data_IF_178864862774
#
_entry.id   IF_178864862774
#
_cell.length_a   1.000
_cell.length_b   1.000
_cell.length_c   1.000
_cell.angle_alpha   90.00
_cell.angle_beta   90.00
_cell.angle_gamma   90.00
#
_symmetry.space_group_name_H-M   'P 1'
#
loop_
_entity.id
_entity.type
_entity.pdbx_description
1 polymer ?
#
# COMPACT_ATOMS: atom_id res chain seq x y z
N UNK A 1 -5.17 -0.29 41.27
CA UNK A 1 -5.12 -1.31 39.81
C UNK A 1 -5.30 -0.07 38.90
N UNK A 2 -4.05 0.11 38.03
CA UNK A 2 -4.91 1.09 36.86
C UNK A 2 -4.14 -0.40 35.53
N UNK A 3 -5.34 -0.61 35.10
CA UNK A 3 -5.29 -1.49 33.79
C UNK A 3 -4.56 -0.31 32.63
N UNK A 4 -3.39 -0.71 32.13
CA UNK A 4 -3.05 0.05 30.82
C UNK A 4 -3.63 -0.48 29.67
N UNK A 5 -4.32 0.27 29.37
CA UNK A 5 -4.98 0.10 28.08
C UNK A 5 -4.49 -0.20 26.94
N UNK A 6 -4.50 -1.94 26.82
CA UNK A 6 -3.66 -2.72 25.58
C UNK A 6 -4.33 -1.80 24.51
N UNK A 7 -3.56 -0.66 23.50
CA UNK A 7 -3.71 -0.13 22.11
C UNK A 7 -4.49 -1.54 21.22
N UNK A 8 -5.71 -1.13 20.63
CA UNK A 8 -6.43 -2.03 19.68
C UNK A 8 -5.26 -1.84 18.81
N UNK A 9 -5.12 -2.78 18.15
CA UNK A 9 -4.66 -3.07 16.76
C UNK A 9 -4.98 -2.67 15.26
N UNK A 10 -4.70 -1.74 14.93
CA UNK A 10 -5.82 -0.85 13.98
C UNK A 10 -5.44 -2.34 13.28
N UNK A 11 -7.27 -2.12 12.66
CA UNK A 11 -7.51 -2.94 11.31
C UNK A 11 -6.73 -2.46 9.86
N UNK A 12 -6.14 -3.39 9.58
CA UNK A 12 -5.45 -2.98 8.04
C UNK A 12 -6.76 -2.39 7.07
N UNK A 13 -6.97 -1.21 6.65
CA UNK A 13 -7.81 -1.22 5.76
C UNK A 13 -7.19 -0.54 4.33
N UNK A 14 -7.72 -0.66 3.67
CA UNK A 14 -7.44 -0.30 2.51
C UNK A 14 -6.82 1.23 2.28
N UNK A 15 -7.55 1.91 2.48
CA UNK A 15 -7.43 3.57 3.09
C UNK A 15 -5.79 3.55 4.22
N UNK A 16 -5.98 2.98 5.30
CA UNK A 16 -4.87 2.75 5.77
C UNK A 16 -3.78 2.57 5.33
N UNK A 17 -3.31 1.69 4.33
CA UNK A 17 -2.01 1.16 2.97
C UNK A 17 -2.07 2.35 2.43
N UNK A 18 -3.10 2.75 1.84
CA UNK A 18 -2.81 4.24 0.71
C UNK A 18 -1.98 5.08 1.01
N UNK A 19 -2.73 5.65 2.57
CA UNK A 19 -1.62 6.76 3.64
C UNK A 19 -0.45 6.01 3.64
N UNK A 20 -0.08 4.54 4.12
CA UNK A 20 1.42 4.56 4.82
C UNK A 20 2.70 4.54 3.00
N UNK A 21 1.62 4.22 2.12
CA UNK A 21 2.35 3.97 0.73
C UNK A 21 2.51 5.76 0.46
N UNK A 22 1.93 6.66 0.86
CA UNK A 22 2.43 8.08 0.77
C UNK A 22 2.94 8.25 1.65
N UNK A 23 3.19 7.93 2.98
CA UNK A 23 4.45 8.53 3.55
C UNK A 23 5.59 7.94 3.16
N UNK A 24 6.01 6.59 2.54
CA UNK A 24 6.91 6.09 2.31
C UNK A 24 7.27 6.41 0.81
N UNK A 25 6.81 7.21 0.00
CA UNK A 25 6.71 7.74 -1.28
C UNK A 25 6.97 8.67 -1.44
N UNK A 26 6.42 9.88 -0.23
CA UNK A 26 7.44 10.81 0.42
C UNK A 26 8.56 11.03 0.08
N UNK A 27 9.66 11.60 -0.54
CA UNK A 27 11.09 11.19 0.07
C UNK A 27 11.39 12.69 -0.65
N UNK A 28 12.79 12.88 0.18
CA UNK A 28 13.50 14.17 -0.15
C UNK A 28 13.65 14.96 -2.09
N UNK A 29 13.84 13.26 -2.52
CA UNK A 29 13.95 13.74 -4.47
C UNK A 29 12.05 13.51 -4.84
N UNK A 30 11.14 13.23 -4.53
CA UNK A 30 9.74 13.25 -4.75
C UNK A 30 8.69 13.34 -4.01
N UNK A 31 8.17 14.70 -4.48
CA UNK A 31 7.00 14.85 -3.94
C UNK A 31 5.78 14.53 -4.42
N UNK A 32 5.03 13.57 -3.97
CA UNK A 32 4.15 13.01 -4.53
C UNK A 32 2.75 13.20 -3.06
N UNK A 33 2.17 13.93 -3.44
CA UNK A 33 0.78 14.65 -2.49
C UNK A 33 0.23 13.27 -2.04
N UNK A 34 -0.53 13.17 -1.12
CA UNK A 34 -1.26 12.25 -0.58
C UNK A 34 -2.69 11.72 -1.53
N UNK A 35 -3.26 12.77 -2.00
CA UNK A 35 -4.15 12.55 -2.89
C UNK A 35 -4.10 11.68 -4.50
N UNK A 36 -2.46 12.26 -4.98
CA UNK A 36 -2.06 11.44 -6.04
C UNK A 36 -1.85 10.42 -5.48
N UNK A 37 -1.58 10.23 -4.70
CA UNK A 37 -0.49 8.77 -4.14
C UNK A 37 -1.80 7.85 -4.33
N UNK A 38 -3.06 8.24 -3.69
CA UNK A 38 -4.26 7.45 -3.18
C UNK A 38 -5.08 7.04 -4.76
N UNK A 39 -4.63 8.48 -5.90
CA UNK A 39 -5.41 8.55 -7.36
C UNK A 39 -4.50 7.12 -7.79
N UNK A 40 -3.02 7.26 -7.66
CA UNK A 40 -2.53 6.44 -8.66
C UNK A 40 -2.34 4.70 -8.40
N UNK A 41 -2.95 4.40 -7.01
CA UNK A 41 -3.41 3.51 -6.00
C UNK A 41 -4.33 3.23 -6.77
N UNK A 42 -5.27 3.92 -6.95
CA UNK A 42 -6.68 3.46 -7.40
C UNK A 42 -6.66 3.02 -8.65
N UNK A 43 -5.69 3.83 -9.99
CA UNK A 43 -6.08 3.10 -11.31
C UNK A 43 -4.69 2.11 -11.21
N UNK A 44 -4.13 1.43 -10.36
CA UNK A 44 -3.50 0.42 -10.12
C UNK A 44 -4.26 -0.89 -10.24
N UNK A 45 -5.77 -0.58 -9.25
CA UNK A 45 -6.69 -1.64 -9.35
C UNK A 45 -7.43 -1.90 -10.00
N UNK A 46 -7.46 -0.18 -10.74
CA UNK A 46 -8.30 -0.65 -12.22
C UNK A 46 -7.92 -1.40 -13.27
N UNK A 47 -6.57 -1.18 -13.70
CA UNK A 47 -5.48 -2.09 -14.44
C UNK A 47 -5.70 -3.14 -14.25
N UNK A 48 -5.79 -3.88 -12.60
CA UNK A 48 -5.92 -5.34 -12.28
C UNK A 48 -6.89 -5.89 -12.23
N UNK A 49 -8.01 -4.95 -12.63
CA UNK A 49 -9.70 -5.59 -12.75
C UNK A 49 -10.08 -5.92 -14.21
N UNK A 50 -9.24 -5.19 -14.74
CA UNK A 50 -9.60 -6.05 -16.10
C UNK A 50 -8.63 -7.05 -16.67
N UNK A 51 -8.34 -7.78 -15.59
CA UNK A 51 -6.93 -8.84 -15.52
C UNK A 51 -8.32 -10.09 -15.09
N UNK A 52 -7.53 -11.18 -15.51
CA UNK A 52 -8.03 -12.66 -14.99
C UNK A 52 -7.69 -12.19 -13.19
N UNK A 53 -8.74 -13.17 -12.23
CA UNK A 53 -8.28 -12.71 -10.89
C UNK A 53 -6.95 -13.80 -11.01
N UNK A 54 -6.34 -14.78 -11.49
CA UNK A 54 -5.29 -15.78 -11.42
C UNK A 54 -4.32 -14.19 -11.98
N UNK A 55 -4.12 -13.46 -12.78
CA UNK A 55 -2.86 -13.16 -13.35
C UNK A 55 -2.97 -11.73 -12.63
N UNK A 56 -3.89 -11.21 -12.08
CA UNK A 56 -3.84 -10.02 -11.05
C UNK A 56 -3.47 -10.38 -9.86
N UNK A 57 -3.39 -11.73 -9.28
CA UNK A 57 -2.81 -12.19 -8.14
C UNK A 57 -1.17 -12.03 -8.38
N UNK A 58 -1.00 -12.77 -9.57
CA UNK A 58 0.39 -13.02 -10.02
C UNK A 58 0.97 -11.70 -9.78
N UNK A 59 0.76 -10.48 -10.90
CA UNK A 59 1.23 -9.34 -10.43
C UNK A 59 1.31 -8.69 -9.43
N UNK A 60 0.50 -9.00 -8.01
CA UNK A 60 0.62 -8.51 -7.09
C UNK A 60 2.09 -9.42 -6.46
N UNK A 61 1.79 -10.76 -6.42
CA UNK A 61 2.60 -11.54 -5.78
C UNK A 61 4.75 -11.03 -6.63
N UNK A 62 4.58 -11.27 -8.02
CA UNK A 62 5.40 -10.25 -8.55
C UNK A 62 6.35 -9.10 -8.02
N UNK A 63 5.67 -8.24 -7.78
CA UNK A 63 5.18 -6.85 -6.81
C UNK A 63 5.74 -6.95 -5.85
N UNK A 64 5.63 -7.92 -4.82
CA UNK A 64 5.91 -8.04 -3.40
C UNK A 64 7.46 -8.48 -3.86
N UNK A 65 7.77 -9.62 -4.98
CA UNK A 65 9.28 -9.79 -4.54
C UNK A 65 9.78 -8.87 -4.81
N UNK A 66 9.74 -8.46 -5.88
CA UNK A 66 10.66 -7.48 -6.15
C UNK A 66 10.58 -6.21 -5.20
N UNK A 67 9.50 -5.79 -4.11
CA UNK A 67 9.77 -4.75 -2.98
C UNK A 67 10.48 -5.30 -1.66
N UNK A 68 10.82 -6.83 -1.93
CA UNK A 68 11.63 -8.01 -0.81
C UNK A 68 13.40 -7.41 -1.69
N UNK A 69 13.28 -7.61 -2.67
CA UNK A 69 14.82 -7.09 -3.29
C UNK A 69 14.67 -5.67 -3.52
N UNK A 70 14.51 -4.39 -3.55
CA UNK A 70 14.58 -3.29 -2.75
C UNK A 70 15.15 -3.40 -0.99
N UNK A 71 14.35 -4.24 -0.31
CA UNK A 71 14.48 -4.00 0.58
C UNK A 71 16.28 -4.35 1.64
N UNK A 72 16.58 -4.62 0.66
CA UNK A 72 18.29 -5.70 0.92
C UNK A 72 19.38 -4.40 0.09
#
# INVERSE_FOLDING_TARGET
MAKKKAAAKKAVTLTSVYDDVARKADTAGLHINVAETKRVLATFFDVLEDLSTADAADIVAKGLKQAKGRRR
#
